data_IF_633277994997
#
_entry.id   IF_633277994997
#
_cell.length_a   1.000
_cell.length_b   1.000
_cell.length_c   1.000
_cell.angle_alpha   90.00
_cell.angle_beta   90.00
_cell.angle_gamma   90.00
#
_symmetry.space_group_name_H-M   'P 1'
#
loop_
_entity.id
_entity.type
_entity.pdbx_description
1 polymer ?
#
# COMPACT_ATOMS: atom_id res chain seq x y z
N UNK A 1 40.38 -25.17 31.49
CA UNK A 1 38.98 -25.66 30.58
C UNK A 1 37.74 -24.13 30.38
N UNK A 2 38.10 -23.48 31.40
CA UNK A 2 36.95 -22.14 30.88
C UNK A 2 36.97 -21.24 30.14
N UNK A 3 37.78 -21.58 28.87
CA UNK A 3 37.64 -20.21 28.12
C UNK A 3 37.15 -20.47 26.45
N UNK A 4 37.04 -22.17 26.78
CA UNK A 4 35.92 -22.41 25.54
C UNK A 4 34.97 -22.26 25.20
N UNK A 5 34.10 -22.20 26.22
CA UNK A 5 32.75 -22.01 26.28
C UNK A 5 32.39 -21.10 26.37
N UNK A 6 32.91 -19.91 26.29
CA UNK A 6 32.66 -18.64 26.12
C UNK A 6 32.75 -17.99 25.14
N UNK A 7 33.79 -18.77 23.82
CA UNK A 7 33.46 -18.53 22.79
C UNK A 7 32.78 -19.17 21.66
N UNK A 8 32.05 -20.36 22.03
CA UNK A 8 30.99 -21.06 21.83
C UNK A 8 29.67 -20.22 21.34
N UNK A 9 29.27 -19.64 22.85
CA UNK A 9 27.92 -18.56 22.95
C UNK A 9 27.87 -17.15 22.06
N UNK A 10 29.31 -16.68 22.15
CA UNK A 10 29.27 -15.51 20.99
C UNK A 10 28.83 -15.92 19.95
N UNK A 11 29.90 -16.97 19.42
CA UNK A 11 29.52 -16.90 18.12
C UNK A 11 27.83 -17.53 17.87
N UNK A 12 27.40 -18.15 18.71
CA UNK A 12 25.74 -17.80 18.58
C UNK A 12 25.38 -16.91 18.10
N UNK A 13 25.19 -16.08 19.42
CA UNK A 13 24.92 -14.97 19.34
C UNK A 13 24.69 -13.40 18.03
N UNK A 14 25.82 -13.92 17.39
CA UNK A 14 26.27 -13.22 16.00
C UNK A 14 25.53 -13.80 14.62
N UNK A 15 25.39 -15.11 14.72
CA UNK A 15 24.46 -16.42 13.72
C UNK A 15 22.67 -15.52 13.97
N UNK A 16 22.61 -15.48 14.93
CA UNK A 16 21.24 -15.29 15.32
C UNK A 16 20.97 -13.66 14.77
N UNK A 17 21.75 -12.64 15.10
CA UNK A 17 21.76 -10.95 14.72
C UNK A 17 21.71 -11.60 13.17
N UNK A 18 22.51 -11.94 12.64
CA UNK A 18 23.22 -12.67 10.86
C UNK A 18 21.33 -12.32 10.09
N UNK A 19 20.96 -13.34 11.35
CA UNK A 19 19.44 -14.17 10.27
C UNK A 19 18.40 -12.99 9.93
N UNK A 20 18.01 -12.46 11.22
CA UNK A 20 17.05 -10.95 11.54
C UNK A 20 17.53 -10.12 10.61
N UNK A 21 18.91 -9.65 10.05
CA UNK A 21 19.12 -8.41 8.82
C UNK A 21 19.08 -8.98 7.46
N UNK A 22 18.90 -10.70 7.19
CA UNK A 22 18.20 -10.62 6.36
C UNK A 22 17.10 -10.86 5.48
N UNK A 23 15.83 -10.77 6.58
CA UNK A 23 14.80 -10.38 6.56
C UNK A 23 14.13 -9.13 5.77
N UNK A 24 15.07 -7.39 7.11
CA UNK A 24 14.83 -6.91 6.27
C UNK A 24 14.72 -6.05 4.86
N UNK A 25 15.39 -7.10 4.31
CA UNK A 25 15.50 -6.59 2.31
C UNK A 25 15.05 -6.38 1.25
N UNK A 26 13.24 -7.41 2.15
CA UNK A 26 12.55 -7.79 0.73
C UNK A 26 11.45 -6.28 1.32
N UNK A 27 11.63 -5.71 0.12
CA UNK A 27 10.63 -4.38 0.42
C UNK A 27 9.23 -4.43 0.39
N UNK A 28 9.00 -3.60 0.82
CA UNK A 28 6.96 -3.56 1.20
C UNK A 28 6.47 -3.60 -0.11
N UNK A 29 5.20 -4.20 0.17
CA UNK A 29 4.71 -4.22 -0.74
C UNK A 29 2.93 -4.45 -0.48
N UNK A 30 2.37 -4.10 -1.58
CA UNK A 30 0.71 -4.01 -1.27
C UNK A 30 0.29 -5.43 -0.28
N UNK A 31 1.01 -6.11 -0.18
CA UNK A 31 0.30 -7.42 0.72
C UNK A 31 1.07 -7.68 2.18
N UNK A 32 1.85 -6.08 2.25
CA UNK A 32 3.22 -6.55 3.90
C UNK A 32 1.62 -5.27 4.72
N UNK A 33 0.72 -5.29 4.52
CA UNK A 33 -0.16 -4.20 5.69
C UNK A 33 0.14 -3.19 5.59
N UNK A 34 -0.02 -2.09 4.40
CA UNK A 34 0.61 -0.67 3.95
C UNK A 34 -0.61 0.19 4.55
N UNK A 35 -1.39 0.08 5.54
CA UNK A 35 -2.18 0.77 5.65
C UNK A 35 -3.31 0.14 6.75
N UNK A 36 -4.04 1.23 7.31
CA UNK A 36 -4.90 1.03 8.79
C UNK A 36 -6.72 0.38 8.45
N UNK A 37 -6.86 0.01 8.71
CA UNK A 37 -8.67 -0.46 8.90
C UNK A 37 -9.56 0.97 8.90
N UNK A 38 -9.29 1.70 9.99
CA UNK A 38 -9.58 2.76 9.96
C UNK A 38 -9.06 3.91 9.09
N UNK A 39 -8.09 4.21 8.53
CA UNK A 39 -7.75 4.61 7.50
C UNK A 39 -8.54 4.54 5.94
N UNK A 40 -8.52 3.38 5.80
CA UNK A 40 -9.50 2.81 4.97
C UNK A 40 -10.89 3.05 4.92
N UNK A 41 -11.59 2.83 5.86
CA UNK A 41 -13.25 3.37 6.68
C UNK A 41 -12.64 4.94 6.38
N UNK A 42 -12.08 5.51 6.50
CA UNK A 42 -12.14 7.13 6.51
C UNK A 42 -11.89 7.46 4.91
N UNK A 43 -11.33 6.56 4.44
CA UNK A 43 -11.00 6.85 2.63
C UNK A 43 -12.26 6.55 2.10
N UNK A 44 -13.39 5.57 2.34
CA UNK A 44 -14.08 5.17 1.89
C UNK A 44 -15.67 6.13 2.20
N UNK A 45 -15.56 6.96 3.29
CA UNK A 45 -16.43 8.21 3.36
C UNK A 45 -16.11 9.47 2.19
N UNK A 46 -14.57 9.28 2.09
CA UNK A 46 -14.59 10.29 1.29
C UNK A 46 -15.03 10.00 -0.38
N UNK A 47 -14.41 8.29 -0.67
CA UNK A 47 -14.62 8.08 -1.89
C UNK A 47 -15.98 7.92 -2.17
N UNK A 48 -17.11 8.27 -0.85
CA UNK A 48 -18.62 8.03 -1.47
C UNK A 48 -18.91 8.93 -1.94
N UNK A 49 -18.74 10.60 -1.94
CA UNK A 49 -18.33 11.88 -1.82
C UNK A 49 -18.44 12.73 -3.20
N UNK A 50 -17.05 12.00 -3.43
CA UNK A 50 -16.21 13.15 -4.59
C UNK A 50 -15.83 12.01 -5.52
N UNK A 51 -15.49 10.39 -5.52
CA UNK A 51 -14.99 10.08 -6.60
C UNK A 51 -16.35 8.80 -7.01
N UNK A 52 -17.07 8.69 -6.09
CA UNK A 52 -18.56 7.16 -6.49
C UNK A 52 -19.21 7.84 -7.71
N UNK A 53 -19.40 9.10 -7.96
CA UNK A 53 -20.21 9.71 -9.17
C UNK A 53 -19.66 9.08 -10.45
N UNK A 54 -18.38 8.82 -10.53
CA UNK A 54 -17.65 8.42 -11.89
C UNK A 54 -17.37 6.78 -11.48
N UNK A 55 -16.95 6.53 -10.52
CA UNK A 55 -16.06 5.14 -10.45
C UNK A 55 -16.81 4.41 -9.79
N UNK A 56 -17.61 4.59 -9.46
CA UNK A 56 -19.45 4.00 -8.91
C UNK A 56 -18.98 3.56 -7.40
N UNK A 57 -20.11 3.18 -7.01
CA UNK A 57 -19.97 2.45 -5.23
C UNK A 57 -19.42 1.81 -4.98
N UNK A 58 -19.77 0.55 -5.92
CA UNK A 58 -18.93 -0.88 -6.27
C UNK A 58 -17.44 -0.81 -7.01
N UNK A 59 -16.20 0.30 -7.15
CA UNK A 59 -15.50 0.95 -7.98
C UNK A 59 -15.26 0.28 -9.20
N UNK A 60 -16.46 -0.08 -9.92
CA UNK A 60 -16.21 -0.48 -10.95
C UNK A 60 -16.01 0.25 -12.33
N UNK A 61 -16.31 1.34 -12.16
CA UNK A 61 -16.20 2.66 -13.23
C UNK A 61 -17.51 2.38 -14.04
N UNK A 62 -17.78 3.61 -15.02
CA UNK A 62 -18.50 3.76 -16.10
C UNK A 62 -17.91 3.72 -17.14
N UNK A 63 -17.70 3.58 -17.34
CA UNK A 63 -16.48 3.25 -18.98
C UNK A 63 -16.49 4.56 -19.22
N UNK A 64 -16.30 5.90 -19.03
CA UNK A 64 -15.62 6.57 -18.87
C UNK A 64 -14.91 7.10 -17.78
N UNK A 65 -14.93 6.90 -16.15
CA UNK A 65 -13.71 6.50 -15.16
C UNK A 65 -13.83 4.78 -15.22
N UNK A 66 -12.43 4.71 -15.23
CA UNK A 66 -11.70 2.81 -15.41
C UNK A 66 -12.14 2.76 -13.77
N UNK A 67 -12.13 1.60 -14.25
CA UNK A 67 -12.21 0.63 -12.81
C UNK A 67 -11.12 0.95 -11.59
N UNK A 68 -11.10 0.95 -10.39
CA UNK A 68 -9.98 0.77 -9.57
C UNK A 68 -9.72 -0.43 -8.70
N UNK A 69 -10.58 -1.41 -8.69
CA UNK A 69 -10.57 -2.88 -8.86
C UNK A 69 -10.78 -3.70 -9.74
N UNK A 70 -10.45 -4.98 -9.50
CA UNK A 70 -10.61 -5.98 -10.41
C UNK A 70 -9.60 -6.48 -11.51
N UNK A 71 -9.61 -7.11 -12.39
CA UNK A 71 -8.37 -7.70 -12.96
C UNK A 71 -7.67 -6.36 -13.79
N UNK A 72 -8.18 -6.12 -14.66
CA UNK A 72 -7.69 -4.47 -15.30
C UNK A 72 -6.89 -3.81 -14.23
N UNK A 73 -7.31 -3.58 -13.22
CA UNK A 73 -6.61 -2.25 -12.26
C UNK A 73 -5.67 -2.95 -12.08
N UNK A 74 -5.34 -4.39 -11.35
CA UNK A 74 -4.78 -5.27 -10.56
C UNK A 74 -3.60 -5.08 -11.94
N UNK A 75 -3.60 -5.37 -12.89
CA UNK A 75 -2.81 -5.44 -14.53
C UNK A 75 -2.24 -4.45 -14.25
N UNK A 76 -2.62 -3.07 -14.98
CA UNK A 76 -2.15 -2.05 -14.83
C UNK A 76 -1.86 -1.20 -13.77
N UNK A 77 -1.63 -1.69 -12.36
CA UNK A 77 -0.79 -1.22 -11.48
C UNK A 77 0.24 -2.22 -11.12
N UNK A 78 0.33 -3.96 -11.80
CA UNK A 78 1.45 -4.83 -11.26
C UNK A 78 2.79 -4.09 -11.77
N UNK A 79 3.68 -4.34 -10.93
CA UNK A 79 5.09 -4.12 -10.85
C UNK A 79 5.70 -2.17 -10.64
N UNK A 80 4.42 -1.32 -10.88
CA UNK A 80 4.14 -0.07 -10.14
C UNK A 80 4.60 0.02 -8.83
N UNK A 81 4.66 1.28 -8.27
CA UNK A 81 4.70 1.65 -6.94
C UNK A 81 3.06 2.18 -6.60
N UNK A 82 2.96 1.74 -5.37
CA UNK A 82 1.86 2.35 -4.34
C UNK A 82 2.29 4.49 -4.75
N UNK A 83 3.28 4.62 -4.25
CA UNK A 83 3.43 5.99 -4.82
C UNK A 83 2.81 6.68 -5.89
N UNK A 84 3.16 5.73 -7.22
CA UNK A 84 3.17 5.97 -8.50
C UNK A 84 1.39 5.83 -9.06
N UNK A 85 0.60 5.29 -7.80
CA UNK A 85 -0.90 5.28 -7.65
C UNK A 85 -1.40 6.58 -6.97
N UNK A 86 -0.75 6.45 -5.86
CA UNK A 86 -0.98 7.82 -5.03
C UNK A 86 -0.67 9.54 -5.82
N UNK A 87 0.31 9.31 -6.87
CA UNK A 87 0.35 10.44 -7.35
C UNK A 87 -0.18 10.70 -8.58
N UNK A 88 -0.62 9.62 -9.33
CA UNK A 88 -2.05 9.65 -10.28
C UNK A 88 -3.03 10.49 -9.50
N UNK A 89 -3.55 9.97 -8.94
CA UNK A 89 -4.85 10.18 -7.84
C UNK A 89 -4.24 11.61 -7.04
N UNK A 90 -3.13 12.46 -6.80
CA UNK A 90 -3.14 13.75 -6.33
C UNK A 90 -3.02 15.02 -7.37
N UNK A 91 -2.63 14.31 -8.46
CA UNK A 91 -1.98 15.39 -9.96
C UNK A 91 -3.41 15.50 -10.67
N UNK A 92 -4.27 14.06 -10.64
CA UNK A 92 -5.56 14.07 -11.89
C UNK A 92 -6.69 13.91 -11.15
N UNK A 93 -6.96 13.64 -10.18
CA UNK A 93 -8.66 13.38 -9.31
C UNK A 93 -8.69 14.38 -7.76
N UNK A 94 -10.08 14.84 -8.22
CA UNK A 94 -11.65 14.46 -9.46
C UNK A 94 -10.63 15.51 -10.52
N UNK A 95 -10.83 15.72 -11.67
CA UNK A 95 -10.56 15.84 -13.03
C UNK A 95 -10.76 17.29 -13.29
N UNK A 96 -12.14 17.70 -11.88
CA UNK A 96 -12.35 19.15 -12.59
C UNK A 96 -11.92 19.80 -11.39
N UNK A 97 -10.77 19.82 -10.47
CA UNK A 97 -10.84 20.36 -8.95
C UNK A 97 -9.81 19.23 -8.38
N UNK A 98 -8.60 18.92 -8.50
CA UNK A 98 -7.98 17.85 -7.80
C UNK A 98 -7.12 18.45 -6.80
N UNK A 99 -7.52 19.48 -6.75
CA UNK A 99 -6.55 20.14 -5.27
C UNK A 99 -7.94 20.05 -3.86
N UNK A 100 -9.03 19.81 -4.57
CA UNK A 100 -10.26 20.18 -3.83
C UNK A 100 -10.59 18.84 -2.28
N UNK A 101 -9.71 17.79 -2.57
CA UNK A 101 -9.21 17.12 -1.98
C UNK A 101 -7.71 16.81 -1.68
N UNK A 102 -7.63 16.98 0.14
CA UNK A 102 -6.38 17.12 0.71
C UNK A 102 -5.27 15.86 0.27
N UNK A 103 -4.60 15.98 0.42
CA UNK A 103 -2.98 14.61 -0.02
C UNK A 103 -3.43 14.02 1.32
N UNK A 104 -3.69 14.22 2.55
CA UNK A 104 -3.94 12.74 3.61
C UNK A 104 -5.57 12.09 3.17
N UNK A 105 -6.86 13.07 2.73
CA UNK A 105 -7.88 12.63 2.38
C UNK A 105 -7.68 11.36 1.14
N UNK A 106 -6.99 11.69 0.19
CA UNK A 106 -6.36 10.83 -0.83
C UNK A 106 -5.16 9.11 -0.73
N UNK A 107 -4.84 9.77 0.21
CA UNK A 107 -3.88 8.46 1.07
C UNK A 107 -5.29 7.63 1.31
N UNK A 108 -5.63 8.25 2.33
CA UNK A 108 -7.29 7.46 2.82
C UNK A 108 -8.23 6.93 1.28
N UNK A 109 -7.97 7.79 1.03
CA UNK A 109 -9.07 6.97 -0.27
C UNK A 109 -8.37 5.72 -0.85
N UNK A 110 -6.71 6.28 -1.52
CA UNK A 110 -5.69 4.57 -2.04
C UNK A 110 -6.01 3.39 -0.88
N UNK A 111 -6.02 3.85 0.57
CA UNK A 111 -6.20 2.85 1.22
C UNK A 111 -7.57 2.04 1.84
N UNK A 112 -8.87 2.81 0.64
CA UNK A 112 -10.02 2.00 0.77
C UNK A 112 -9.85 1.18 -0.72
N UNK A 113 -9.49 1.91 -1.45
CA UNK A 113 -9.28 1.17 -3.15
C UNK A 113 -8.21 -0.55 -2.47
N UNK A 114 -7.26 0.05 -1.77
CA UNK A 114 -6.22 -1.40 -2.06
C UNK A 114 -6.86 -2.19 -0.81
N UNK A 115 -8.09 -1.81 0.22
CA UNK A 115 -8.82 -2.68 0.78
C UNK A 115 -10.23 -3.47 -0.34
N UNK A 116 -10.47 -2.20 -0.83
CA UNK A 116 -11.36 -3.41 -1.98
C UNK A 116 -11.02 -4.02 -3.00
N UNK A 117 -9.34 -3.84 -3.10
CA UNK A 117 -8.81 -4.76 -4.13
C UNK A 117 -8.45 -6.31 -3.11
N UNK A 118 -8.96 -6.31 -2.13
CA UNK A 118 -8.02 -7.65 -1.28
C UNK A 118 -7.11 -7.46 -0.59
N UNK A 119 -6.40 -6.23 -0.86
CA UNK A 119 -4.75 -6.54 0.01
C UNK A 119 -4.82 -6.17 1.77
N UNK A 120 -4.28 -6.87 2.64
CA UNK A 120 -4.31 -6.56 3.82
C UNK A 120 -4.29 -5.31 4.47
N UNK A 121 -5.16 -4.93 5.90
CA UNK A 121 -4.53 -3.83 6.63
C UNK A 121 -3.45 -4.34 7.34
N UNK A 122 -2.88 -3.16 7.91
CA UNK A 122 -1.64 -3.50 9.10
C UNK A 122 -1.84 -2.10 10.30
N UNK A 123 -0.88 -2.10 10.87
CA UNK A 123 -0.81 -0.96 11.69
C UNK A 123 -0.25 0.19 11.28
N UNK A 124 0.18 0.82 10.28
CA UNK A 124 0.87 2.00 9.76
C UNK A 124 -0.42 2.31 8.85
N UNK A 125 -0.67 3.58 8.66
CA UNK A 125 -1.09 4.26 7.60
C UNK A 125 -0.36 4.71 6.63
N UNK A 126 -0.84 4.58 5.04
CA UNK A 126 -0.26 5.18 4.29
C UNK A 126 0.52 6.33 4.18
N UNK A 127 1.48 6.96 4.33
CA UNK A 127 2.00 8.52 3.86
C UNK A 127 0.58 9.95 3.07
N UNK A 128 0.69 10.68 3.26
CA UNK A 128 0.52 11.81 2.54
C UNK A 128 1.15 12.11 1.18
N UNK A 129 2.14 11.76 1.36
CA UNK A 129 3.24 12.33 0.22
C UNK A 129 3.51 11.05 -0.68
N UNK A 130 4.59 11.26 -1.80
CA UNK A 130 4.66 10.39 -2.78
C UNK A 130 5.39 9.53 -2.57
N UNK A 131 6.94 10.19 -2.03
CA UNK A 131 8.18 9.88 -1.94
C UNK A 131 8.17 8.45 -1.22
N UNK A 132 7.89 8.57 0.25
CA UNK A 132 7.45 7.23 0.72
C UNK A 132 6.78 6.44 0.33
N UNK A 133 5.75 6.52 -0.24
CA UNK A 133 4.73 5.30 -1.16
C UNK A 133 5.74 4.82 -2.10
N UNK A 134 6.70 5.29 -2.68
CA UNK A 134 7.58 4.61 -4.06
C UNK A 134 8.55 3.67 -3.56
N UNK A 135 8.29 3.35 -1.97
CA UNK A 135 9.26 2.36 -1.14
C UNK A 135 8.37 1.23 -1.33
N UNK A 136 6.89 1.32 -1.87
CA UNK A 136 6.06 0.09 -1.47
C UNK A 136 5.66 -0.59 -2.73
N UNK A 137 6.11 -1.31 -3.16
CA UNK A 137 5.76 -2.25 -4.84
C UNK A 137 4.17 -2.45 -4.64
N UNK A 138 3.66 -2.36 -5.60
CA UNK A 138 2.35 -2.50 -6.09
C UNK A 138 2.79 -4.55 -6.72
N UNK A 139 2.22 -5.19 -6.03
CA UNK A 139 1.79 -6.67 -6.72
C UNK A 139 0.37 -7.46 -6.45
N UNK A 140 0.04 -7.52 -7.91
CA UNK A 140 -1.00 -7.88 -8.04
C UNK A 140 -1.64 -9.29 -7.49
N UNK A 141 -0.57 -9.99 -7.28
CA UNK A 141 -0.56 -11.33 -6.71
C UNK A 141 0.44 -11.63 -5.27
N UNK A 142 -0.42 -12.33 -4.42
CA UNK A 142 0.27 -12.53 -3.04
C UNK A 142 1.59 -12.97 -3.57
N UNK A 143 2.59 -12.61 -2.93
CA UNK A 143 3.77 -13.52 -2.87
C UNK A 143 4.05 -14.62 -2.70
N UNK A 144 4.50 -15.85 -3.13
CA UNK A 144 4.68 -16.60 -2.68
C UNK A 144 3.43 -18.12 -2.68
N UNK A 145 2.62 -17.70 -3.40
CA UNK A 145 1.59 -18.72 -4.01
C UNK A 145 2.06 -19.37 -5.75
#
# INVERSE_FOLDING_TARGET
MKVTLVAASIAAVWMLAMWQSARAEQGSTTWSGVYTEEQATSGAAVYAKVCSECHLDDLAGDGFAPALRGPEFMSNWNGLTVGDLFERIRVSMPPSEPNSVTPKEKASILAHILKSGGFPAGSTELAAETTPLKAIKFEATKPGR
#
